data_IF_390139987049
#
_entry.id   IF_390139987049
#
_cell.length_a   1.000
_cell.length_b   1.000
_cell.length_c   1.000
_cell.angle_alpha   90.00
_cell.angle_beta   90.00
_cell.angle_gamma   90.00
#
_symmetry.space_group_name_H-M   'P 1'
#
loop_
_entity.id
_entity.type
_entity.pdbx_description
1 polymer ?
#
# COMPACT_ATOMS: atom_id res chain seq x y z
N UNK A 1 5.84 -5.52 17.61
CA UNK A 1 6.69 -4.56 16.60
C UNK A 1 5.26 -5.10 15.77
N UNK A 2 4.92 -3.60 15.05
CA UNK A 2 4.10 -3.53 13.89
C UNK A 2 4.80 -4.74 12.42
N UNK A 3 3.50 -5.47 11.79
CA UNK A 3 4.34 -6.45 10.63
C UNK A 3 3.18 -5.80 9.75
N UNK A 4 4.80 -5.63 8.36
CA UNK A 4 3.94 -5.39 6.85
C UNK A 4 4.32 -6.55 6.12
N UNK A 5 3.61 -6.47 4.73
CA UNK A 5 3.29 -7.62 3.96
C UNK A 5 3.61 -6.43 2.90
N UNK A 6 4.55 -6.99 1.58
CA UNK A 6 4.82 -6.00 0.13
C UNK A 6 4.17 -7.19 -0.86
N UNK A 7 3.70 -6.04 -1.64
CA UNK A 7 3.19 -6.71 -3.33
C UNK A 7 3.59 -6.33 -4.25
N UNK A 8 4.61 -6.84 -4.85
CA UNK A 8 5.02 -6.01 -5.82
C UNK A 8 4.08 -6.53 -7.35
N UNK A 9 3.56 -6.15 -8.43
CA UNK A 9 2.49 -5.99 -9.39
C UNK A 9 3.39 -5.36 -10.52
N UNK A 10 3.93 -6.24 -11.55
CA UNK A 10 4.89 -6.10 -12.85
C UNK A 10 4.59 -7.52 -13.72
N UNK A 11 3.65 -7.13 -14.69
CA UNK A 11 4.31 -8.27 -15.95
C UNK A 11 5.91 -8.58 -16.02
N UNK A 12 6.60 -7.49 -16.48
CA UNK A 12 7.76 -7.49 -16.79
C UNK A 12 8.75 -8.07 -15.93
N UNK A 13 8.42 -7.89 -14.36
CA UNK A 13 9.21 -8.97 -13.12
C UNK A 13 9.17 -9.81 -13.05
N UNK A 14 7.33 -9.87 -13.31
CA UNK A 14 7.08 -11.18 -13.02
C UNK A 14 7.59 -12.69 -14.09
N UNK A 15 7.61 -11.84 -15.12
CA UNK A 15 8.23 -13.14 -16.06
C UNK A 15 9.86 -12.98 -15.69
N UNK A 16 10.28 -12.50 -15.08
CA UNK A 16 11.84 -12.05 -15.23
C UNK A 16 12.70 -11.56 -15.69
N UNK A 17 12.17 -10.74 -16.28
CA UNK A 17 12.84 -10.18 -17.33
C UNK A 17 13.42 -8.89 -17.18
N UNK A 18 12.98 -7.99 -15.86
CA UNK A 18 13.68 -6.68 -15.11
C UNK A 18 13.63 -7.28 -13.70
N UNK A 19 14.60 -6.92 -12.98
CA UNK A 19 14.78 -7.00 -11.59
C UNK A 19 14.07 -5.91 -10.79
N UNK A 20 13.79 -7.03 -9.71
CA UNK A 20 12.88 -5.98 -8.44
C UNK A 20 13.33 -5.45 -7.63
N UNK A 21 13.74 -4.46 -7.29
CA UNK A 21 14.52 -3.37 -6.65
C UNK A 21 13.15 -2.73 -6.11
N UNK A 22 12.35 -2.75 -6.80
CA UNK A 22 11.16 -1.97 -5.27
C UNK A 22 11.10 -2.84 -4.24
N UNK A 23 10.71 -4.02 -4.26
CA UNK A 23 10.05 -4.42 -3.13
C UNK A 23 12.04 -4.77 -2.47
N UNK A 24 12.61 -4.00 -2.38
CA UNK A 24 13.67 -4.03 -2.02
C UNK A 24 13.54 -3.02 -0.78
N UNK A 25 13.72 -1.94 -1.92
CA UNK A 25 13.10 -0.45 -1.46
C UNK A 25 12.22 -0.16 -0.04
N UNK A 26 11.06 -0.85 -0.59
CA UNK A 26 10.06 -0.79 0.26
C UNK A 26 10.12 -1.82 1.55
N UNK A 27 10.83 -2.75 1.73
CA UNK A 27 11.56 -3.60 2.58
C UNK A 27 12.29 -2.90 3.66
N UNK A 28 13.48 -1.93 3.08
CA UNK A 28 14.29 -1.22 3.49
C UNK A 28 13.44 0.02 4.24
N UNK A 29 12.95 0.92 3.47
CA UNK A 29 12.15 1.85 4.20
C UNK A 29 11.24 1.51 5.10
N UNK A 30 10.73 0.18 5.07
CA UNK A 30 9.55 -0.10 6.26
C UNK A 30 10.27 -0.49 7.63
N UNK A 31 11.59 -1.57 7.31
CA UNK A 31 12.22 -2.07 8.22
C UNK A 31 12.92 -0.94 9.02
N UNK A 32 13.61 0.51 8.58
CA UNK A 32 14.27 1.52 8.85
C UNK A 32 12.72 2.29 9.90
N UNK A 33 11.84 2.47 9.36
CA UNK A 33 10.74 2.62 9.98
C UNK A 33 10.03 2.20 11.44
N UNK A 34 10.87 0.76 11.67
CA UNK A 34 10.44 -0.64 12.53
C UNK A 34 9.11 -1.27 12.56
N UNK A 35 9.15 -1.80 11.46
CA UNK A 35 8.82 -2.63 10.50
C UNK A 35 8.82 -3.89 10.65
N UNK A 36 8.35 -5.12 10.76
CA UNK A 36 8.69 -6.32 10.74
C UNK A 36 8.04 -6.63 9.13
N UNK A 37 8.80 -7.01 8.08
CA UNK A 37 8.47 -7.84 7.15
C UNK A 37 8.29 -8.69 7.17
N UNK A 38 7.06 -9.41 7.43
CA UNK A 38 6.52 -10.25 7.44
C UNK A 38 6.93 -11.46 6.41
N UNK A 39 6.38 -11.00 4.83
CA UNK A 39 6.47 -11.76 3.62
C UNK A 39 6.70 -10.52 2.44
N UNK A 40 7.00 -11.19 1.16
CA UNK A 40 7.11 -10.58 0.03
C UNK A 40 6.31 -11.25 -0.77
N UNK A 41 5.32 -10.72 -2.23
CA UNK A 41 5.09 -11.32 -3.64
C UNK A 41 5.39 -10.96 -4.36
N UNK A 42 5.40 -11.42 -5.30
CA UNK A 42 5.45 -10.82 -7.02
C UNK A 42 4.58 -11.26 -7.56
N UNK A 43 3.49 -11.02 -8.39
CA UNK A 43 2.95 -10.61 -9.16
C UNK A 43 2.56 -10.40 -10.39
N UNK A 44 2.07 -10.65 -11.76
CA UNK A 44 1.27 -10.28 -13.01
C UNK A 44 0.44 -9.62 -12.77
N UNK A 45 0.28 -8.27 -13.55
CA UNK A 45 -0.85 -7.20 -13.95
C UNK A 45 -2.03 -8.15 -14.01
N UNK A 46 -2.53 -8.96 -13.03
CA UNK A 46 -4.11 -9.52 -13.47
C UNK A 46 -4.38 -9.68 -12.15
N UNK A 47 -6.01 -9.28 -12.35
CA UNK A 47 -6.97 -8.57 -11.34
C UNK A 47 -6.79 -9.74 -10.65
N UNK A 48 -7.13 -11.27 -10.78
CA UNK A 48 -7.08 -12.46 -9.63
C UNK A 48 -6.28 -12.60 -9.12
N UNK A 49 -4.97 -12.59 -9.58
CA UNK A 49 -3.30 -12.91 -8.77
C UNK A 49 -3.19 -11.80 -7.91
N UNK A 50 -3.78 -10.48 -8.27
CA UNK A 50 -3.60 -9.26 -7.36
C UNK A 50 -4.75 -9.37 -6.21
N UNK A 51 -5.75 -9.48 -6.61
CA UNK A 51 -6.64 -10.02 -5.19
C UNK A 51 -6.63 -11.26 -4.15
N UNK A 52 -6.20 -12.41 -4.83
CA UNK A 52 -5.53 -13.21 -4.30
C UNK A 52 -4.70 -13.15 -3.28
N UNK A 53 -3.66 -12.76 -3.92
CA UNK A 53 -2.34 -12.16 -3.37
C UNK A 53 -2.36 -10.84 -2.15
N UNK A 54 -3.43 -10.19 -2.64
CA UNK A 54 -3.45 -9.44 -1.35
C UNK A 54 -4.55 -10.08 -0.27
N UNK A 55 -5.59 -10.87 -0.58
CA UNK A 55 -6.25 -11.59 0.55
C UNK A 55 -5.45 -12.34 1.22
N UNK A 56 -4.06 -13.02 0.81
CA UNK A 56 -3.84 -13.79 1.25
C UNK A 56 -2.27 -12.95 2.43
N UNK A 57 -2.09 -12.29 1.78
CA UNK A 57 -1.47 -11.67 2.62
C UNK A 57 -1.52 -10.52 3.90
N UNK A 58 -2.74 -10.19 3.64
CA UNK A 58 -3.64 -9.96 4.96
C UNK A 58 -3.99 -11.00 5.59
N UNK A 59 -3.48 -11.73 5.85
CA UNK A 59 -3.74 -13.10 6.94
C UNK A 59 -2.78 -12.96 7.89
N UNK A 60 -1.52 -12.43 6.93
CA UNK A 60 -0.04 -12.60 8.24
C UNK A 60 0.26 -11.10 8.46
N UNK A 61 -0.24 -9.98 7.87
CA UNK A 61 0.47 -8.29 8.40
C UNK A 61 -0.99 -8.02 8.68
N UNK A 62 -0.46 -7.23 9.19
CA UNK A 62 -1.30 -5.45 9.84
C UNK A 62 -1.31 -4.74 8.76
N UNK A 63 -0.10 -4.45 8.19
CA UNK A 63 -0.34 -3.66 6.66
C UNK A 63 0.32 -4.48 5.65
N UNK A 64 -0.63 -4.12 4.37
CA UNK A 64 -0.18 -5.03 2.96
C UNK A 64 0.33 -3.66 2.23
N UNK A 65 1.59 -3.45 1.54
CA UNK A 65 1.56 -2.71 0.58
C UNK A 65 1.94 -3.01 -0.67
N UNK A 66 1.09 -2.39 -1.78
CA UNK A 66 0.85 -3.12 -2.69
C UNK A 66 1.86 -2.10 -4.11
N UNK A 67 2.72 -2.53 -4.94
CA UNK A 67 3.87 -1.06 -5.62
C UNK A 67 3.05 -1.48 -7.26
N UNK A 68 2.53 -0.66 -7.93
CA UNK A 68 2.60 -0.94 -9.17
C UNK A 68 0.94 -1.25 -9.92
N UNK A 69 0.67 -1.03 -11.04
CA UNK A 69 -0.68 -1.01 -11.40
C UNK A 69 -1.86 0.02 -11.06
N UNK A 70 -1.21 0.87 -11.03
CA UNK A 70 -1.88 2.16 -10.36
C UNK A 70 -2.56 3.20 -11.51
N UNK A 71 -1.75 3.18 -12.92
CA UNK A 71 -1.86 4.52 -13.88
C UNK A 71 -3.09 4.09 -14.78
N UNK A 72 -3.15 4.52 -15.63
CA UNK A 72 -4.06 4.49 -16.66
C UNK A 72 -4.11 3.91 -18.04
N UNK A 73 -3.20 2.99 -17.86
CA UNK A 73 -2.99 1.59 -18.95
C UNK A 73 -3.94 0.52 -18.74
N UNK A 74 -4.00 0.06 -19.76
CA UNK A 74 -5.35 -0.96 -19.81
C UNK A 74 -4.91 -2.29 -18.93
N UNK A 75 -4.05 -2.44 -18.65
CA UNK A 75 -3.29 -3.63 -17.89
C UNK A 75 -3.25 -2.80 -16.35
N UNK A 76 -3.43 -1.54 -16.05
CA UNK A 76 -3.37 -1.10 -14.35
C UNK A 76 -4.53 -1.75 -13.91
N UNK A 77 -4.48 -2.69 -13.25
CA UNK A 77 -5.71 -3.42 -12.33
C UNK A 77 -6.09 -2.99 -11.01
N UNK A 78 -4.88 -2.72 -10.69
CA UNK A 78 -4.43 -2.67 -9.04
C UNK A 78 -5.77 -2.45 -8.26
N UNK A 79 -6.55 -1.09 -8.60
CA UNK A 79 -7.34 -0.18 -7.77
C UNK A 79 -8.31 -1.01 -7.61
N UNK A 80 -8.76 -1.46 -8.97
CA UNK A 80 -9.92 -2.63 -9.16
C UNK A 80 -10.07 -3.68 -8.36
N UNK A 81 -8.59 -4.63 -8.35
CA UNK A 81 -8.33 -5.71 -7.38
C UNK A 81 -8.98 -5.48 -6.01
N UNK A 82 -7.64 -4.18 -5.31
CA UNK A 82 -8.30 -3.96 -4.42
C UNK A 82 -9.48 -3.66 -3.64
N UNK A 83 -10.51 -2.59 -4.56
CA UNK A 83 -11.54 -2.54 -3.89
C UNK A 83 -11.91 -3.93 -3.82
N UNK A 84 -12.35 -5.02 -5.12
CA UNK A 84 -12.55 -6.31 -4.71
C UNK A 84 -12.97 -6.98 -3.51
N UNK A 85 -11.69 -7.05 -2.66
CA UNK A 85 -11.28 -7.59 -1.24
C UNK A 85 -11.36 -6.79 -0.24
N UNK A 86 -11.09 -5.33 -0.36
CA UNK A 86 -11.29 -4.46 0.90
C UNK A 86 -12.87 -4.18 1.49
N UNK A 87 -13.14 -4.03 2.74
CA UNK A 87 -14.56 -4.18 3.16
C UNK A 87 -14.82 -2.60 2.94
N UNK A 88 -13.82 -1.97 3.69
CA UNK A 88 -13.97 -0.11 3.87
C UNK A 88 -12.70 0.60 2.94
N UNK A 89 -13.04 1.65 2.31
CA UNK A 89 -12.29 2.53 1.71
C UNK A 89 -11.85 3.30 2.77
N UNK A 90 -10.73 3.78 2.56
CA UNK A 90 -9.60 4.98 3.51
C UNK A 90 -9.22 5.81 2.50
N UNK A 91 -10.14 6.64 1.93
CA UNK A 91 -9.50 7.34 0.68
C UNK A 91 -9.11 8.91 0.62
N UNK A 92 -8.92 9.41 2.00
CA UNK A 92 -7.59 10.52 2.43
C UNK A 92 -6.33 9.42 2.65
N UNK A 93 -6.18 8.20 2.60
CA UNK A 93 -5.00 8.06 2.66
C UNK A 93 -4.23 8.03 1.39
N UNK A 94 -5.00 8.10 0.27
CA UNK A 94 -5.04 7.86 -0.88
C UNK A 94 -4.45 9.55 -1.83
N UNK A 95 -5.49 10.21 -0.88
CA UNK A 95 -5.40 11.96 -1.54
C UNK A 95 -4.44 12.53 -0.90
N UNK A 96 -3.88 12.26 0.33
CA UNK A 96 -2.95 12.70 0.84
C UNK A 96 -1.84 12.32 -0.03
N UNK A 97 -1.55 11.09 -0.67
CA UNK A 97 -0.61 10.61 -1.35
C UNK A 97 -0.32 11.54 -2.55
N UNK A 98 -1.36 11.45 -2.85
CA UNK A 98 -1.75 12.70 -4.35
C UNK A 98 -1.49 13.81 -4.25
N UNK A 99 -1.87 14.76 -2.95
CA UNK A 99 -1.73 15.98 -2.90
C UNK A 99 -0.35 16.12 -2.48
N UNK A 100 0.42 15.18 -1.66
CA UNK A 100 2.03 15.81 -1.46
C UNK A 100 2.19 15.47 -2.70
N UNK A 101 2.56 14.08 -3.09
CA UNK A 101 3.74 14.19 -3.81
C UNK A 101 3.64 15.13 -5.68
N UNK A 102 2.33 15.44 -6.06
CA UNK A 102 2.04 16.08 -7.10
C UNK A 102 2.50 17.27 -6.58
N UNK A 103 2.95 17.99 -5.36
CA UNK A 103 4.31 19.67 -5.46
C UNK A 103 5.03 19.00 -5.90
N UNK A 104 5.78 17.65 -6.42
CA UNK A 104 7.27 17.74 -6.67
C UNK A 104 6.88 17.25 -8.17
N UNK A 105 5.71 16.11 -8.43
CA UNK A 105 5.41 15.70 -9.73
C UNK A 105 4.10 15.70 -10.35
N UNK A 106 3.39 16.86 -10.42
CA UNK A 106 1.95 16.89 -10.66
C UNK A 106 1.35 15.90 -11.13
N UNK A 107 2.35 14.90 -12.41
CA UNK A 107 1.40 13.32 -12.78
C UNK A 107 0.73 12.51 -11.43
N UNK A 108 1.45 12.75 -10.30
CA UNK A 108 1.02 12.00 -9.06
C UNK A 108 -0.82 12.12 -9.20
N UNK A 109 -0.94 13.16 -9.66
CA UNK A 109 -2.55 13.48 -9.66
C UNK A 109 -3.18 12.53 -10.89
N UNK A 110 -2.30 11.69 -11.73
CA UNK A 110 -3.06 10.40 -12.41
C UNK A 110 -2.79 9.42 -11.53
N UNK A 111 -2.71 8.76 -10.42
CA UNK A 111 -2.62 7.95 -9.80
C UNK A 111 -3.96 7.49 -9.58
N UNK A 112 -4.54 6.37 -9.61
CA UNK A 112 -5.69 5.83 -9.29
C UNK A 112 -5.66 4.83 -8.12
N UNK A 113 -4.29 4.96 -7.05
CA UNK A 113 -4.13 4.10 -6.29
C UNK A 113 -5.59 4.45 -5.06
N UNK A 114 -5.84 3.50 -4.64
CA UNK A 114 -6.85 3.37 -3.25
C UNK A 114 -6.09 2.74 -1.89
N UNK A 115 -6.60 3.04 -0.94
CA UNK A 115 -6.50 2.58 0.70
C UNK A 115 -7.65 1.83 0.92
N UNK A 116 -7.72 1.22 2.17
CA UNK A 116 -8.49 0.53 2.91
C UNK A 116 -7.87 0.06 3.91
N UNK A 117 -9.42 -0.70 4.10
CA UNK A 117 -9.59 -1.91 5.49
C UNK A 117 -9.78 -3.34 4.69
N UNK A 118 -8.97 -5.03 5.07
CA UNK A 118 -9.24 -5.79 4.86
C UNK A 118 -9.41 -6.60 6.31
N UNK A 119 -10.51 -6.14 6.90
CA UNK A 119 -10.70 -6.83 8.09
C UNK A 119 -9.94 -5.89 9.48
N UNK A 120 -8.65 -6.57 10.13
CA UNK A 120 -8.27 -5.36 10.78
C UNK A 120 -6.89 -5.28 9.83
N UNK A 121 -6.95 -5.22 8.65
CA UNK A 121 -5.51 -5.29 7.86
C UNK A 121 -5.70 -3.71 7.28
N UNK A 122 -4.38 -2.71 7.01
CA UNK A 122 -4.76 -1.81 5.96
C UNK A 122 -3.79 -2.02 5.01
N UNK A 123 -4.33 -1.54 3.90
CA UNK A 123 -4.09 -1.84 2.29
C UNK A 123 -3.90 -0.63 1.96
N UNK A 124 -3.11 -0.38 1.23
CA UNK A 124 -2.60 0.98 0.21
C UNK A 124 -1.53 0.34 -0.52
N UNK A 125 -2.48 1.12 -2.07
CA UNK A 125 -1.76 1.37 -3.78
C UNK A 125 -0.39 1.67 -2.90
N UNK A 126 0.71 1.83 -3.86
CA UNK A 126 1.55 2.65 -4.10
C UNK A 126 1.94 2.64 -5.72
N UNK A 127 2.56 3.76 -6.58
CA UNK A 127 2.91 3.00 -7.73
C UNK A 127 3.99 2.37 -7.87
N UNK A 128 4.14 2.33 -9.39
CA UNK A 128 5.09 1.09 -9.52
C UNK A 128 6.82 1.83 -9.71
N UNK A 129 6.91 2.95 -9.74
CA UNK A 129 8.46 3.23 -10.10
C UNK A 129 8.75 4.06 -8.51
N UNK A 130 9.98 3.63 -8.48
CA UNK A 130 10.73 3.61 -6.95
C UNK A 130 11.02 4.43 -6.57
N UNK A 131 10.93 5.94 -6.64
CA UNK A 131 11.46 7.15 -6.80
C UNK A 131 9.76 7.49 -6.44
N UNK A 132 8.70 7.51 -7.30
CA UNK A 132 7.52 7.83 -6.42
C UNK A 132 6.89 7.07 -5.43
N UNK A 133 7.64 5.38 -5.43
CA UNK A 133 7.09 4.81 -3.82
C UNK A 133 7.87 5.53 -2.61
N UNK A 134 9.22 5.97 -2.79
CA UNK A 134 9.72 6.30 -1.54
C UNK A 134 9.10 7.92 -1.71
N UNK A 135 8.77 8.69 -2.27
CA UNK A 135 7.83 10.13 -1.76
C UNK A 135 6.49 9.07 -1.01
N UNK A 136 5.74 8.25 -1.64
CA UNK A 136 4.76 8.43 -0.95
C UNK A 136 4.65 7.72 0.41
N UNK A 137 5.55 6.78 0.76
CA UNK A 137 6.48 6.32 1.59
C UNK A 137 6.67 7.78 2.55
N UNK A 138 7.54 8.56 2.30
CA UNK A 138 7.26 9.74 3.22
C UNK A 138 6.10 10.34 4.17
N UNK A 139 5.39 10.65 2.76
CA UNK A 139 4.04 10.65 3.81
C UNK A 139 3.02 9.82 3.99
N UNK A 140 3.05 8.92 4.01
CA UNK A 140 2.66 7.82 4.87
C UNK A 140 3.12 7.29 6.28
N UNK A 141 4.62 6.95 6.08
CA UNK A 141 4.96 6.39 7.39
C UNK A 141 4.95 7.43 8.62
N UNK A 142 4.58 8.53 8.67
CA UNK A 142 3.64 9.16 10.20
C UNK A 142 2.92 9.00 10.38
N UNK A 143 1.83 8.23 9.38
CA UNK A 143 0.06 8.25 10.03
C UNK A 143 0.20 6.48 9.99
N UNK A 144 1.15 5.93 9.74
CA UNK A 144 0.93 4.40 9.66
C UNK A 144 0.49 3.74 11.00
N UNK A 145 1.51 4.22 12.16
CA UNK A 145 1.43 2.87 13.35
C UNK A 145 0.28 3.57 13.87
N UNK A 146 -0.57 4.86 14.14
CA UNK A 146 -1.80 5.03 14.11
C UNK A 146 -3.19 5.10 12.83
N UNK A 147 -2.77 4.49 12.07
CA UNK A 147 -3.61 4.16 11.45
C UNK A 147 -4.27 2.85 11.21
N UNK A 148 -2.83 1.45 11.93
CA UNK A 148 -3.05 0.31 11.81
C UNK A 148 -3.71 0.07 13.12
N UNK A 149 -3.28 0.99 14.34
CA UNK A 149 -3.71 0.84 15.87
C UNK A 149 -5.45 0.90 15.58
N UNK A 150 -5.84 1.41 15.09
CA UNK A 150 -7.23 2.25 15.18
C UNK A 150 -8.23 1.19 14.14
N UNK A 151 -7.16 0.31 13.18
CA UNK A 151 -8.06 -0.75 12.29
C UNK A 151 -7.96 -1.70 13.00
N UNK A 152 -6.94 -1.81 14.56
CA UNK A 152 -7.06 -3.26 14.97
C UNK A 152 -8.42 -2.71 16.34
N UNK A 153 -8.89 -1.94 16.37
CA UNK A 153 -9.48 -1.58 17.45
C UNK A 153 -9.03 -0.97 18.76
N UNK A 154 -8.18 -0.89 18.69
CA UNK A 154 -6.99 -0.17 19.82
C UNK A 154 -7.50 1.48 19.56
N UNK A 155 -8.07 1.69 19.40
CA UNK A 155 -8.07 3.47 19.15
C UNK A 155 -9.50 4.13 20.19
N UNK A 156 -10.36 3.48 20.65
CA UNK A 156 -11.27 3.44 21.74
C UNK A 156 -10.22 4.64 22.75
N UNK A 157 -9.61 4.90 23.33
CA UNK A 157 -8.97 5.47 24.16
C UNK A 157 -8.41 7.00 24.16
N UNK A 158 -8.08 7.03 22.86
CA UNK A 158 -7.23 8.19 22.35
C UNK A 158 -7.78 9.32 21.63
N UNK A 159 -9.74 9.01 21.45
CA UNK A 159 -10.45 9.82 21.02
C UNK A 159 -11.07 10.85 22.54
N UNK A 160 -11.31 9.69 23.21
CA UNK A 160 -11.96 10.57 24.66
C UNK A 160 -10.97 11.46 25.29
N UNK A 161 -9.78 11.94 24.82
CA UNK A 161 -8.79 12.97 25.46
C UNK A 161 -8.47 13.88 24.62
N UNK A 162 -10.00 13.92 23.42
CA UNK A 162 -9.28 14.82 22.52
C UNK A 162 -10.81 16.14 22.57
N UNK A 163 -11.73 15.67 23.87
CA UNK A 163 -12.74 16.22 23.86
C UNK A 163 -12.64 17.42 24.52
N UNK A 164 -12.98 18.90 24.40
CA UNK A 164 -12.63 20.00 25.45
C UNK A 164 -13.38 19.87 26.81
#
# INVERSE_FOLDING_TARGET
MLTAAILTISDTRSAGSRADTTTTLMAEILTDAGFEIATTKLVPDEFADIADAISELARCAQLVITSGGTGLAPRDVTPEATRSVIDREAPGIAEAMRAETATIQPLAWLSRAVAGQLGTTLVINLPGNPKAVRECLDVLLPMLPHAIKTSSGGGEQTHRAMQP
#
